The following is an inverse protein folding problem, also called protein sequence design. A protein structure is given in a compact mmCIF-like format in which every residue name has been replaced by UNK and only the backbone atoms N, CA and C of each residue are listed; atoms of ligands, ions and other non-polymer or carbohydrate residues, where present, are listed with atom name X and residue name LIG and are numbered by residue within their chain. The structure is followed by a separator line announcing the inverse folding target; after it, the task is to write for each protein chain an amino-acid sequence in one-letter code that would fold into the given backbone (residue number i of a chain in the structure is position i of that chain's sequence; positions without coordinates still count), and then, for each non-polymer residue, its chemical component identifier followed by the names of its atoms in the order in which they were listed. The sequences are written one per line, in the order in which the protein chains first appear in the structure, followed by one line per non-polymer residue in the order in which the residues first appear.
data_IF_522455380601
#
_entry.id   IF_522455380601
#
_cell.length_a   1.000
_cell.length_b   1.000
_cell.length_c   1.000
_cell.angle_alpha   90.00
_cell.angle_beta   90.00
_cell.angle_gamma   90.00
#
_symmetry.space_group_name_H-M   'P 1'
#
loop_
_entity.id
_entity.type
_entity.pdbx_description
1 polymer ?
#
# COMPACT_ATOMS: atom_id res chain seq x y z
N UNK A 1 -11.17 -0.51 8.84
CA UNK A 1 -11.14 1.20 8.78
C UNK A 1 -11.02 1.27 10.46
N UNK A 2 -10.15 2.32 11.02
CA UNK A 2 -10.21 2.81 11.92
C UNK A 2 -9.91 4.45 11.59
N UNK A 3 -10.99 5.33 12.36
CA UNK A 3 -11.08 6.07 12.43
C UNK A 3 -9.67 6.66 13.02
N UNK A 4 -9.49 8.33 13.24
CA UNK A 4 -8.61 8.63 14.29
C UNK A 4 -9.20 10.29 13.75
N UNK A 5 -8.74 11.48 14.76
CA UNK A 5 -8.91 12.21 15.17
C UNK A 5 -8.55 13.44 15.15
N UNK A 6 -8.26 14.56 14.57
CA UNK A 6 -6.62 15.79 14.87
C UNK A 6 -7.04 16.47 16.10
N UNK A 7 -7.92 15.54 16.79
CA UNK A 7 -7.79 16.66 18.38
C UNK A 7 -7.31 15.37 19.19
N UNK A 8 -6.94 15.73 20.28
CA UNK A 8 -6.19 14.30 21.51
C UNK A 8 -6.51 13.27 22.56
N UNK A 9 -7.94 12.83 21.86
CA UNK A 9 -8.62 11.86 22.52
C UNK A 9 -8.74 10.46 21.14
N UNK A 10 -7.94 9.61 21.81
CA UNK A 10 -7.44 8.57 20.83
C UNK A 10 -9.12 7.43 21.55
N UNK A 11 -9.78 7.33 20.69
CA UNK A 11 -11.23 6.59 20.82
C UNK A 11 -11.40 6.40 19.49
N UNK A 12 -11.66 5.20 19.20
CA UNK A 12 -12.08 4.88 17.39
C UNK A 12 -13.51 5.13 17.48
N UNK A 13 -14.23 6.39 17.11
CA UNK A 13 -15.69 6.52 16.95
C UNK A 13 -16.24 5.17 16.24
N UNK A 14 -17.74 5.18 16.63
CA UNK A 14 -18.56 3.90 15.49
C UNK A 14 -18.40 4.43 14.25
N UNK A 15 -18.11 3.37 13.51
CA UNK A 15 -18.41 3.91 12.08
C UNK A 15 -19.72 4.30 11.33
N UNK A 16 -20.71 5.17 11.90
CA UNK A 16 -22.25 5.30 11.39
C UNK A 16 -22.05 6.78 11.44
N UNK A 17 -21.10 7.78 12.50
CA UNK A 17 -21.26 8.86 13.05
C UNK A 17 -20.54 9.73 11.33
N UNK A 18 -19.87 9.13 10.68
CA UNK A 18 -19.55 9.41 8.98
C UNK A 18 -20.02 9.26 8.04
N UNK A 19 -21.10 8.34 7.92
CA UNK A 19 -22.00 7.95 6.96
C UNK A 19 -21.90 9.00 5.77
N UNK A 20 -22.29 10.54 6.59
CA UNK A 20 -22.32 11.37 5.66
C UNK A 20 -21.34 12.19 4.78
N UNK A 21 -19.87 11.44 5.30
CA UNK A 21 -18.93 11.47 4.92
C UNK A 21 -18.35 10.84 3.41
N UNK A 22 -18.87 9.68 3.70
CA UNK A 22 -18.78 8.69 2.56
C UNK A 22 -19.11 9.41 1.39
N UNK A 23 -17.76 8.55 0.27
CA UNK A 23 -18.41 8.56 -1.28
C UNK A 23 -19.30 7.55 -1.73
N UNK A 24 -20.61 8.23 -2.19
CA UNK A 24 -21.25 6.91 -2.78
C UNK A 24 -20.45 6.34 -4.38
N UNK A 25 -20.34 5.03 -4.60
CA UNK A 25 -20.01 4.87 -5.80
C UNK A 25 -20.83 4.93 -6.68
N UNK A 26 -20.37 5.67 -7.74
CA UNK A 26 -21.50 6.18 -9.14
C UNK A 26 -21.27 4.76 -10.28
N UNK A 27 -20.80 3.64 -9.49
CA UNK A 27 -20.06 2.90 -10.96
C UNK A 27 -19.39 3.06 -12.11
N UNK A 28 -18.52 4.11 -12.17
CA UNK A 28 -17.82 4.56 -13.03
C UNK A 28 -16.50 4.00 -12.11
N UNK A 29 -15.19 3.33 -13.27
CA UNK A 29 -14.01 3.52 -13.13
C UNK A 29 -13.39 4.58 -12.29
N UNK A 30 -12.72 4.44 -10.82
CA UNK A 30 -12.17 5.53 -9.99
C UNK A 30 -11.10 5.99 -10.58
N UNK A 31 -10.47 5.71 -11.44
CA UNK A 31 -9.05 6.07 -11.98
C UNK A 31 -9.87 7.21 -13.22
N UNK A 32 -10.11 6.33 -14.67
CA UNK A 32 -10.12 7.14 -15.98
C UNK A 32 -11.75 7.96 -15.21
N UNK A 33 -12.99 7.86 -14.60
CA UNK A 33 -13.88 8.32 -14.98
C UNK A 33 -14.79 8.00 -15.75
N UNK A 34 -14.74 7.68 -16.76
CA UNK A 34 -15.25 7.60 -17.93
C UNK A 34 -16.21 6.47 -18.62
N UNK A 35 -15.78 5.32 -17.92
CA UNK A 35 -15.84 3.49 -17.96
C UNK A 35 -16.75 3.26 -16.81
N UNK A 36 -17.18 2.04 -17.16
CA UNK A 36 -17.99 1.31 -16.03
C UNK A 36 -16.95 0.65 -15.09
N UNK A 37 -16.80 0.45 -13.97
CA UNK A 37 -16.47 -0.31 -13.39
C UNK A 37 -16.50 -2.01 -13.54
N UNK A 38 -15.85 -2.33 -14.21
CA UNK A 38 -16.10 -4.14 -14.33
C UNK A 38 -15.47 -4.47 -13.55
N UNK A 39 -14.47 -4.41 -12.91
CA UNK A 39 -13.49 -5.43 -12.81
C UNK A 39 -12.78 -4.87 -11.40
N UNK A 40 -12.65 -5.80 -9.99
CA UNK A 40 -11.88 -5.13 -9.37
C UNK A 40 -10.72 -5.98 -9.25
N UNK A 41 -9.54 -5.03 -8.29
CA UNK A 41 -8.42 -5.12 -8.67
C UNK A 41 -7.95 -6.41 -6.96
N UNK A 42 -7.07 -6.90 -7.67
CA UNK A 42 -6.47 -8.31 -6.54
C UNK A 42 -5.89 -7.34 -5.28
N UNK A 43 -6.36 -7.98 -3.96
CA UNK A 43 -5.75 -7.40 -2.64
C UNK A 43 -4.17 -7.73 -2.24
N UNK A 44 -4.02 -9.21 -3.20
CA UNK A 44 -2.64 -9.40 -3.64
C UNK A 44 -2.42 -10.21 -4.77
N UNK A 45 -1.20 -9.64 -5.53
CA UNK A 45 -1.13 -10.21 -6.71
C UNK A 45 -1.23 -11.93 -7.04
N UNK A 46 -1.88 -12.61 -7.81
CA UNK A 46 -1.85 -14.14 -8.00
C UNK A 46 -0.71 -14.24 -8.07
N UNK A 47 0.11 -14.36 -8.84
CA UNK A 47 1.18 -15.00 -8.76
C UNK A 47 1.93 -15.46 -7.24
N UNK A 48 1.93 -13.90 -6.43
CA UNK A 48 2.19 -14.07 -4.96
C UNK A 48 1.34 -15.27 -4.26
N UNK A 49 0.63 -15.07 -4.36
CA UNK A 49 -0.40 -15.78 -3.56
C UNK A 49 -0.21 -17.78 -4.15
N UNK A 50 0.04 -17.71 -5.45
CA UNK A 50 0.13 -19.01 -5.86
C UNK A 50 1.37 -19.76 -5.57
N UNK A 51 2.79 -18.99 -5.64
CA UNK A 51 3.77 -19.25 -5.11
C UNK A 51 3.83 -19.05 -3.59
N UNK A 52 3.08 -18.55 -2.69
CA UNK A 52 2.74 -18.97 -1.49
C UNK A 52 2.02 -20.08 -0.91
N UNK A 53 1.30 -20.24 -2.38
CA UNK A 53 0.57 -21.87 -1.69
C UNK A 53 1.29 -22.89 -2.51
N UNK A 54 2.73 -22.87 -3.42
CA UNK A 54 3.40 -23.51 -3.22
C UNK A 54 3.20 -24.95 -4.06
N UNK A 55 3.46 -26.51 -3.52
CA UNK A 55 2.65 -27.48 -3.39
C UNK A 55 1.95 -27.72 -2.71
N UNK A 56 1.65 -27.07 -1.45
CA UNK A 56 0.78 -26.85 -0.65
C UNK A 56 -0.78 -26.87 -1.47
N UNK A 57 -1.79 -27.54 -1.21
CA UNK A 57 -2.84 -27.00 -1.99
C UNK A 57 -3.76 -26.26 -1.09
N UNK A 58 -3.13 -25.47 -0.24
CA UNK A 58 -3.94 -24.94 0.75
C UNK A 58 -3.58 -23.18 1.11
N UNK A 59 -4.00 -22.24 0.96
CA UNK A 59 -3.66 -20.96 1.56
C UNK A 59 -4.63 -20.54 2.85
N UNK A 60 -4.39 -19.92 3.88
CA UNK A 60 -5.05 -19.82 4.88
C UNK A 60 -4.85 -17.95 5.04
N UNK A 61 -6.01 -17.64 4.49
CA UNK A 61 -6.82 -16.45 4.54
C UNK A 61 -7.28 -16.10 5.85
N UNK A 62 -6.64 -14.76 6.62
CA UNK A 62 -7.30 -14.39 7.42
C UNK A 62 -7.76 -12.42 7.71
N UNK A 63 -8.51 -11.92 8.10
CA UNK A 63 -8.74 -10.78 8.35
C UNK A 63 -8.81 -10.00 9.71
N UNK A 64 -8.28 -10.86 10.64
CA UNK A 64 -8.13 -10.88 11.88
C UNK A 64 -9.38 -11.10 12.78
N UNK A 65 -10.05 -11.49 12.14
CA UNK A 65 -11.95 -12.08 13.12
C UNK A 65 -11.92 -13.56 12.65
N UNK A 66 -11.81 -14.09 10.83
CA UNK A 66 -11.88 -14.81 10.59
C UNK A 66 -11.17 -15.90 9.85
N UNK A 67 -10.86 -16.84 9.91
CA UNK A 67 -9.82 -17.67 8.94
C UNK A 67 -10.74 -18.37 7.77
N UNK A 68 -10.20 -18.92 7.06
CA UNK A 68 -10.57 -19.38 5.65
C UNK A 68 -9.22 -20.17 4.81
N UNK A 69 -9.83 -21.14 4.29
CA UNK A 69 -9.67 -22.42 3.48
C UNK A 69 -9.07 -21.66 1.95
N UNK A 70 -8.26 -21.17 1.07
CA UNK A 70 -8.19 -21.16 0.16
C UNK A 70 -7.79 -22.61 -0.98
N UNK A 71 -8.39 -23.47 -1.40
CA UNK A 71 -7.94 -24.44 -1.74
C UNK A 71 -7.79 -24.47 -3.18
N UNK A 72 -6.45 -24.68 -3.50
CA UNK A 72 -5.73 -25.02 -4.83
C UNK A 72 -5.47 -23.47 -5.93
N UNK A 73 -5.26 -23.51 -6.54
CA UNK A 73 -4.87 -22.40 -7.58
C UNK A 73 -6.11 -21.80 -8.26
N UNK A 74 -7.26 -22.58 -8.68
CA UNK A 74 -8.54 -22.41 -8.80
C UNK A 74 -9.57 -21.66 -7.74
N UNK A 75 -9.02 -21.79 -6.46
CA UNK A 75 -9.84 -21.12 -5.49
C UNK A 75 -9.31 -19.68 -5.88
N UNK A 76 -7.95 -19.04 -5.73
CA UNK A 76 -7.65 -18.00 -5.65
C UNK A 76 -8.44 -17.24 -7.26
N UNK A 77 -8.19 -18.00 -8.23
CA UNK A 77 -8.99 -17.51 -9.77
C UNK A 77 -10.38 -17.26 -9.69
N UNK A 78 -11.04 -18.04 -8.84
CA UNK A 78 -12.72 -18.31 -9.05
C UNK A 78 -12.84 -17.06 -7.69
N UNK A 79 -12.32 -16.82 -6.87
CA UNK A 79 -13.03 -15.68 -5.59
C UNK A 79 -14.03 -15.87 -5.04
N UNK A 80 -14.63 -17.25 -4.87
CA UNK A 80 -15.90 -17.58 -4.85
C UNK A 80 -16.36 -16.70 -3.41
N UNK A 81 -15.40 -16.67 -2.51
CA UNK A 81 -15.76 -15.87 -1.20
C UNK A 81 -15.40 -14.40 -1.61
N UNK A 82 -15.14 -14.13 -2.31
CA UNK A 82 -15.15 -12.26 -2.69
C UNK A 82 -13.91 -12.14 -1.63
N UNK A 83 -12.69 -12.90 -1.38
CA UNK A 83 -12.02 -12.09 -0.17
C UNK A 83 -10.33 -11.55 -0.90
N UNK A 84 -10.70 -12.23 -2.29
CA UNK A 84 -9.00 -12.60 -2.86
C UNK A 84 -9.23 -10.88 -3.30
N UNK A 85 -10.27 -10.41 -3.97
CA UNK A 85 -10.76 -8.96 -4.88
C UNK A 85 -10.69 -7.86 -4.18
N UNK A 86 -10.87 -6.86 -4.08
CA UNK A 86 -11.63 -5.94 -3.83
C UNK A 86 -12.41 -5.71 -5.08
N UNK A 87 -13.57 -4.92 -4.12
CA UNK A 87 -14.92 -4.49 -4.75
C UNK A 87 -14.62 -4.14 -6.35
N UNK A 88 -16.11 -4.33 -7.44
CA UNK A 88 -15.39 -3.88 -8.79
C UNK A 88 -15.76 -2.36 -8.31
N UNK A 89 -14.29 -1.60 -9.17
CA UNK A 89 -13.78 -0.17 -8.84
C UNK A 89 -13.35 0.45 -10.16
N UNK A 90 -13.15 -0.65 -10.74
CA UNK A 90 -12.00 -0.02 -12.00
C UNK A 90 -12.48 -0.45 -13.49
N UNK A 91 -12.40 -0.03 -14.48
CA UNK A 91 -13.05 -1.05 -15.84
C UNK A 91 -11.48 -1.71 -16.23
N UNK A 92 -11.85 -2.56 -17.24
CA UNK A 92 -11.04 -3.51 -17.81
C UNK A 92 -9.60 -3.07 -18.50
N UNK A 93 -10.05 -1.80 -19.12
CA UNK A 93 -8.59 -0.98 -19.80
C UNK A 93 -8.18 -0.58 -18.71
N UNK A 94 -8.35 0.22 -17.96
CA UNK A 94 -7.53 0.39 -16.89
C UNK A 94 -6.49 -0.60 -15.54
N UNK A 95 -7.68 -1.27 -15.71
CA UNK A 95 -7.28 -2.81 -14.50
C UNK A 95 -6.46 -3.72 -14.88
N UNK A 96 -6.06 -3.48 -16.66
CA UNK A 96 -5.93 -4.94 -17.09
C UNK A 96 -4.66 -4.39 -18.33
N UNK A 97 -5.04 -3.52 -19.30
CA UNK A 97 -4.22 -3.09 -19.90
C UNK A 97 -3.10 -1.90 -19.51
N UNK A 98 -3.49 -0.90 -19.37
CA UNK A 98 -2.72 0.66 -18.42
C UNK A 98 -2.03 0.17 -16.88
N UNK A 99 -2.61 -0.38 -16.62
CA UNK A 99 -1.68 -0.65 -15.22
C UNK A 99 -0.55 -2.12 -15.69
N UNK A 100 -0.52 -2.82 -16.66
CA UNK A 100 0.29 -3.76 -17.84
C UNK A 100 1.62 -3.65 -16.70
N UNK A 101 2.13 -2.31 -17.21
CA UNK A 101 3.48 -2.05 -16.72
C UNK A 101 3.76 -1.90 -15.52
N UNK A 102 3.10 -1.26 -14.45
CA UNK A 102 2.85 -1.24 -13.17
C UNK A 102 2.80 -2.80 -12.56
N UNK A 103 1.72 -3.54 -12.76
CA UNK A 103 2.01 -5.09 -12.65
C UNK A 103 3.67 -5.69 -12.48
N UNK A 104 4.57 -5.27 -13.31
CA UNK A 104 5.45 -6.11 -14.32
C UNK A 104 6.44 -6.11 -13.12
N UNK A 105 6.20 -4.38 -13.21
CA UNK A 105 7.77 -3.53 -11.81
C UNK A 105 7.24 -4.47 -10.42
N UNK A 106 5.92 -4.39 -10.10
CA UNK A 106 5.90 -5.10 -8.89
C UNK A 106 6.12 -6.46 -8.55
N UNK A 107 5.91 -7.44 -9.55
CA UNK A 107 6.05 -8.49 -9.76
C UNK A 107 7.93 -9.18 -9.56
N UNK A 108 8.72 -8.19 -9.97
CA UNK A 108 9.86 -8.22 -10.15
C UNK A 108 10.00 -8.10 -8.47
N UNK A 109 9.80 -6.82 -8.23
CA UNK A 109 9.92 -6.84 -6.58
C UNK A 109 9.17 -7.65 -5.57
N UNK A 110 8.92 -8.13 -5.72
CA UNK A 110 7.66 -9.08 -4.79
C UNK A 110 8.76 -10.41 -5.08
N UNK A 111 9.33 -11.11 -5.85
CA UNK A 111 10.14 -11.91 -6.36
C UNK A 111 11.27 -11.65 -5.75
N UNK A 112 11.87 -10.54 -6.01
CA UNK A 112 13.20 -10.22 -5.35
C UNK A 112 13.23 -9.68 -3.84
N UNK A 113 11.80 -10.00 -2.68
CA UNK A 113 11.61 -9.90 -1.60
C UNK A 113 11.51 -11.33 -1.34
N UNK A 114 10.68 -11.91 -1.98
CA UNK A 114 10.53 -13.55 -1.46
C UNK A 114 12.34 -14.33 -1.53
N UNK A 115 12.47 -14.42 -2.58
CA UNK A 115 13.94 -14.54 -2.72
C UNK A 115 15.19 -13.99 -1.76
N UNK A 116 15.31 -12.97 -0.91
CA UNK A 116 16.29 -12.35 -0.42
C UNK A 116 15.96 -11.53 1.21
N UNK A 117 16.46 -12.05 1.51
CA UNK A 117 16.67 -11.25 3.12
C UNK A 117 17.66 -9.82 3.30
N UNK A 118 16.17 -8.82 3.12
CA UNK A 118 16.58 -7.84 3.14
C UNK A 118 16.60 -7.27 4.17
N UNK A 119 17.61 -6.42 4.32
CA UNK A 119 18.37 -5.43 5.63
C UNK A 119 18.11 -4.52 5.84
N UNK A 120 17.89 -3.96 7.09
CA UNK A 120 17.51 -2.69 7.36
C UNK A 120 18.48 -1.59 6.61
N UNK A 121 19.48 -1.68 6.74
CA UNK A 121 20.78 -1.10 6.15
C UNK A 121 21.30 -2.11 4.86
N UNK A 122 21.72 -1.72 3.82
CA UNK A 122 21.45 0.19 3.52
C UNK A 122 20.46 -0.11 2.99
N UNK A 123 19.36 -0.65 2.54
CA UNK A 123 17.84 -0.47 2.53
C UNK A 123 17.55 -1.38 1.19
N UNK A 124 16.40 -0.88 0.24
CA UNK A 124 16.78 -1.91 -0.77
C UNK A 124 16.92 -1.10 -1.75
N UNK A 125 18.03 -2.12 -2.42
CA UNK A 125 18.54 -1.50 -3.78
C UNK A 125 18.26 -2.23 -5.13
N UNK A 126 16.99 -0.48 -5.29
CA UNK A 126 15.84 -1.02 -6.79
C UNK A 126 16.91 -0.50 -7.90
N UNK A 127 17.82 0.30 -7.61
CA UNK A 127 18.90 0.62 -8.99
C UNK A 127 19.49 -0.98 -9.27
N UNK A 128 20.25 -1.72 -8.32
CA UNK A 128 20.45 -2.92 -8.84
C UNK A 128 19.56 -4.29 -8.90
N UNK A 129 18.22 -4.29 -8.63
CA UNK A 129 17.21 -4.74 -8.88
C UNK A 129 16.70 -4.12 -10.28
N UNK A 130 16.46 -3.41 -10.66
CA UNK A 130 15.90 -3.00 -11.99
C UNK A 130 16.82 -2.78 -12.84
N UNK A 131 18.24 -2.86 -13.00
CA UNK A 131 19.24 -2.56 -13.83
C UNK A 131 19.08 -1.23 -14.68
N UNK A 132 19.43 -0.87 -15.69
CA UNK A 132 18.96 0.28 -16.80
C UNK A 132 17.90 1.26 -16.47
N UNK A 133 16.93 0.63 -16.27
CA UNK A 133 15.62 0.93 -16.79
C UNK A 133 15.29 1.63 -15.13
N UNK A 134 15.99 1.25 -13.90
CA UNK A 134 15.27 1.47 -12.61
C UNK A 134 14.80 3.03 -12.14
N UNK A 135 14.92 4.11 -13.21
CA UNK A 135 13.77 5.32 -12.82
C UNK A 135 12.64 4.39 -13.17
N UNK A 136 12.33 4.25 -14.31
CA UNK A 136 10.79 3.57 -14.87
C UNK A 136 10.41 3.03 -14.03
N UNK A 137 11.06 2.09 -13.86
CA UNK A 137 10.37 0.72 -13.42
C UNK A 137 10.44 0.96 -11.68
N UNK A 138 10.93 1.99 -11.26
CA UNK A 138 10.63 2.48 -10.04
C UNK A 138 9.28 2.93 -9.73
N UNK A 139 9.08 3.95 -10.82
CA UNK A 139 7.97 4.99 -11.03
C UNK A 139 6.52 3.83 -10.81
N UNK A 140 6.85 2.88 -12.32
CA UNK A 140 5.93 1.82 -12.25
C UNK A 140 5.48 1.29 -11.11
N UNK A 141 6.45 0.82 -10.11
CA UNK A 141 5.87 0.18 -8.50
C UNK A 141 5.39 1.44 -7.47
N UNK A 142 5.62 2.56 -7.44
CA UNK A 142 4.76 3.16 -6.66
C UNK A 142 3.55 3.35 -7.65
N UNK A 143 3.60 3.45 -8.99
CA UNK A 143 2.26 3.33 -9.61
C UNK A 143 1.04 2.31 -8.92
N UNK A 144 2.11 1.15 -9.40
CA UNK A 144 1.01 0.22 -8.23
C UNK A 144 0.52 0.04 -7.08
N UNK A 145 1.36 0.28 -6.36
CA UNK A 145 1.24 0.82 -5.05
C UNK A 145 -0.07 2.09 -4.88
N UNK A 146 -0.11 3.09 -5.92
CA UNK A 146 -1.05 4.19 -5.66
C UNK A 146 -2.18 3.70 -6.06
N UNK A 147 -2.63 2.57 -7.23
CA UNK A 147 -3.41 1.53 -8.02
C UNK A 147 -4.22 0.97 -6.60
N UNK A 148 -3.51 -0.06 -6.06
CA UNK A 148 -3.67 -0.39 -4.45
C UNK A 148 -4.11 0.66 -4.06
N UNK A 149 -4.18 1.23 -3.67
CA UNK A 149 -4.03 2.67 -2.54
C UNK A 149 -5.74 3.18 -2.68
N UNK A 150 -5.78 3.48 -4.21
CA UNK A 150 -7.28 4.13 -5.12
C UNK A 150 -8.55 2.89 -4.93
N UNK A 151 -7.88 1.70 -4.99
CA UNK A 151 -8.91 0.83 -5.04
C UNK A 151 -9.35 0.56 -3.31
N UNK A 152 -8.22 0.68 -2.48
CA UNK A 152 -8.88 0.97 -0.73
C UNK A 152 -9.68 1.96 -0.36
N UNK A 153 -9.21 3.25 -0.82
CA UNK A 153 -9.86 4.46 -0.55
C UNK A 153 -11.81 4.03 -1.57
N UNK A 154 -11.72 3.64 -2.09
CA UNK A 154 -12.92 3.73 -2.59
C UNK A 154 -13.56 2.02 -2.09
N UNK A 155 -13.17 1.02 -1.60
CA UNK A 155 -13.41 0.30 -0.70
C UNK A 155 -13.79 0.44 0.46
N UNK A 156 -13.24 1.83 0.98
CA UNK A 156 -13.57 2.21 2.63
C UNK A 156 -14.31 3.82 2.23
N UNK A 157 -14.80 3.93 0.81
CA UNK A 157 -15.69 5.24 0.49
C UNK A 157 -15.19 6.67 1.03
N UNK A 158 -13.83 6.58 1.07
CA UNK A 158 -13.19 7.93 0.67
C UNK A 158 -13.05 8.55 -0.49
N UNK A 159 -13.39 9.40 -0.76
CA UNK A 159 -12.85 10.23 -2.32
C UNK A 159 -11.42 9.63 -3.04
N UNK A 160 -11.56 9.30 -3.85
CA UNK A 160 -10.12 9.49 -4.90
C UNK A 160 -9.10 10.82 -4.79
N UNK A 161 -8.03 11.25 -4.44
CA UNK A 161 -8.00 12.84 -4.62
C UNK A 161 -7.48 12.39 -6.69
N UNK A 162 -7.15 13.74 -6.93
CA UNK A 162 -7.08 14.08 -8.62
C UNK A 162 -5.84 13.65 -9.05
N UNK A 163 -4.78 14.53 -7.96
CA UNK A 163 -3.61 13.69 -7.84
C UNK A 163 -3.13 12.56 -7.78
N UNK A 164 -4.14 11.35 -7.15
CA UNK A 164 -3.30 10.44 -7.43
C UNK A 164 -3.82 9.40 -9.04
N UNK A 165 -4.92 10.05 -9.38
CA UNK A 165 -5.41 9.99 -10.68
C UNK A 165 -4.24 10.43 -12.05
N UNK A 166 -3.89 11.49 -11.44
CA UNK A 166 -2.67 12.22 -12.52
C UNK A 166 -1.26 11.39 -12.35
N UNK A 167 -1.20 11.30 -11.11
CA UNK A 167 -0.07 10.13 -10.77
C UNK A 167 0.25 9.05 -11.87
N UNK A 168 -1.20 8.32 -11.47
CA UNK A 168 -1.40 6.80 -12.65
C UNK A 168 -1.61 7.19 -14.02
N UNK A 169 -1.94 8.57 -14.75
CA UNK A 169 -2.08 9.39 -15.82
C UNK A 169 0.26 9.73 -16.28
N UNK A 170 0.90 9.46 -15.07
CA UNK A 170 1.94 10.19 -15.86
C UNK A 170 2.79 10.70 -14.95
N UNK A 171 1.89 11.89 -14.18
CA UNK A 171 2.94 12.71 -13.10
C UNK A 171 3.64 12.18 -12.82
N UNK A 172 4.56 12.43 -12.11
CA UNK A 172 6.00 12.00 -11.56
C UNK A 172 6.06 12.30 -9.92
N UNK A 173 5.13 13.06 -9.26
CA UNK A 173 4.73 13.24 -7.75
C UNK A 173 3.76 13.46 -7.73
N UNK A 174 3.11 13.07 -6.73
CA UNK A 174 1.81 13.08 -5.34
C UNK A 174 1.67 14.57 -4.80
N UNK A 175 2.19 15.59 -4.70
CA UNK A 175 2.02 17.14 -3.74
C UNK A 175 1.36 16.40 -1.86
N UNK A 176 0.32 15.76 -2.25
CA UNK A 176 -0.51 15.49 -1.13
C UNK A 176 -0.54 13.83 -0.75
N UNK A 177 0.50 13.30 -1.01
CA UNK A 177 0.57 11.90 -0.74
C UNK A 177 1.89 11.67 -0.44
N UNK A 178 2.43 10.78 0.18
CA UNK A 178 3.74 10.24 0.43
C UNK A 178 4.16 8.65 0.45
N UNK A 179 4.96 7.89 -0.18
CA UNK A 179 5.05 6.55 -0.07
C UNK A 179 6.47 6.07 0.60
N UNK A 180 6.78 5.40 1.31
CA UNK A 180 7.76 4.80 1.99
C UNK A 180 8.30 3.32 1.98
N UNK A 181 9.03 2.62 1.91
CA UNK A 181 9.96 1.70 2.11
C UNK A 181 9.48 1.46 3.58
N UNK A 182 8.85 0.36 4.47
CA UNK A 182 8.76 0.29 5.59
C UNK A 182 8.96 -1.11 6.17
N UNK A 183 9.03 -1.74 7.36
CA UNK A 183 9.15 -2.40 7.98
C UNK A 183 8.63 -2.53 9.71
N UNK A 184 7.76 -3.44 10.04
CA UNK A 184 7.52 -3.37 11.61
C UNK A 184 7.70 -4.63 12.27
N UNK A 185 8.30 -4.31 13.55
CA UNK A 185 8.23 -5.29 14.72
C UNK A 185 7.43 -6.72 14.21
N UNK A 186 6.34 -5.76 14.12
CA UNK A 186 5.01 -6.67 14.83
C UNK A 186 4.14 -7.72 13.23
N UNK A 187 4.70 -7.19 11.93
CA UNK A 187 4.36 -7.84 10.59
C UNK A 187 5.94 -9.03 10.95
N UNK A 188 7.33 -8.50 11.49
CA UNK A 188 8.38 -9.55 11.15
C UNK A 188 7.78 -10.83 12.12
N UNK A 189 7.65 -10.46 13.12
CA UNK A 189 7.06 -11.50 14.17
C UNK A 189 5.86 -12.42 13.45
N UNK A 190 5.01 -12.35 12.84
CA UNK A 190 3.82 -12.93 12.26
C UNK A 190 3.53 -13.32 11.25
N UNK A 191 3.93 -12.55 10.11
CA UNK A 191 3.77 -13.09 8.99
C UNK A 191 5.74 -13.23 8.11
N UNK A 192 6.33 -13.48 8.73
CA UNK A 192 7.68 -13.23 7.79
C UNK A 192 8.14 -13.67 6.47
N UNK A 193 7.05 -14.56 6.26
CA UNK A 193 6.90 -15.16 4.67
C UNK A 193 5.62 -15.12 4.42
N UNK A 194 5.20 -14.18 4.72
CA UNK A 194 3.51 -14.24 4.05
C UNK A 194 2.89 -12.78 3.68
N UNK A 195 2.23 -12.57 3.30
CA UNK A 195 1.58 -11.28 2.35
C UNK A 195 0.48 -10.67 3.71
N UNK A 196 0.77 -8.90 3.99
CA UNK A 196 -0.02 -8.56 4.49
C UNK A 196 -1.11 -6.82 4.11
N UNK A 197 -2.21 -6.58 4.75
CA UNK A 197 -2.45 -5.18 4.15
C UNK A 197 -2.32 -4.73 5.97
N UNK A 198 -2.32 -3.82 6.06
CA UNK A 198 -2.63 -2.99 7.37
C UNK A 198 -4.22 -2.56 7.71
N UNK A 199 -4.67 -2.43 8.52
CA UNK A 199 -6.02 -2.13 8.74
C UNK A 199 -6.00 -0.26 7.92
N UNK A 200 -7.11 0.34 7.07
CA UNK A 200 -6.88 1.46 6.36
C UNK A 200 -7.30 1.90 7.82
N UNK A 201 -6.27 3.37 8.31
CA UNK A 201 -6.60 4.50 8.96
C UNK A 201 -7.30 5.49 8.24
N UNK A 202 -8.36 6.45 8.78
CA UNK A 202 -8.60 7.38 8.01
C UNK A 202 -9.02 8.37 9.39
N UNK A 203 -8.56 9.83 8.65
CA UNK A 203 -8.24 10.63 9.91
C UNK A 203 -9.60 11.74 8.99
N UNK A 204 -10.34 12.40 10.11
CA UNK A 204 -11.20 13.89 9.63
C UNK A 204 -10.99 14.63 10.50
N UNK A 205 -11.22 16.06 9.81
CA UNK A 205 -11.68 17.13 10.09
C UNK A 205 -11.89 17.77 12.05
N UNK A 206 -11.75 18.50 12.74
CA UNK A 206 -12.23 18.79 13.48
C UNK A 206 -13.93 18.86 14.03
N UNK A 207 -14.96 19.26 12.88
CA UNK A 207 -15.93 19.36 12.76
C UNK A 207 -16.52 18.43 11.80
N UNK A 208 -15.81 17.07 11.94
CA UNK A 208 -16.44 15.81 10.62
C UNK A 208 -17.10 16.57 9.47
N UNK A 209 -16.55 17.50 8.81
CA UNK A 209 -17.02 17.81 7.27
C UNK A 209 -16.31 17.16 6.52
N UNK A 210 -15.23 16.78 6.95
CA UNK A 210 -14.67 15.72 5.21
C UNK A 210 -13.36 15.12 5.53
N UNK A 211 -12.82 14.23 4.99
CA UNK A 211 -11.37 13.45 5.24
C UNK A 211 -10.15 14.04 5.08
N UNK A 212 -9.16 14.31 6.01
CA UNK A 212 -7.87 15.29 6.00
C UNK A 212 -6.72 13.85 5.64
N UNK A 213 -6.97 12.78 6.10
CA UNK A 213 -5.34 12.13 6.17
C UNK A 213 -6.40 10.89 5.63
N UNK A 214 -5.43 9.89 4.81
CA UNK A 214 -5.56 8.22 4.57
C UNK A 214 -4.61 7.33 5.03
N UNK A 215 -4.07 6.37 5.66
CA UNK A 215 -2.94 5.89 5.71
C UNK A 215 -3.54 4.50 5.60
N UNK A 216 -2.23 3.71 4.36
CA UNK A 216 -2.24 2.06 4.65
C UNK A 216 -0.70 1.52 4.47
N UNK A 217 -0.71 0.41 4.67
CA UNK A 217 0.35 -0.38 4.34
C UNK A 217 0.17 -1.67 3.26
N UNK A 218 0.95 -2.07 2.81
CA UNK A 218 0.71 -3.51 2.09
C UNK A 218 2.26 -4.62 2.25
N UNK A 219 2.49 -5.45 2.49
CA UNK A 219 3.74 -6.31 2.66
C UNK A 219 3.61 -7.54 1.96
N UNK A 220 4.74 -7.66 1.28
CA UNK A 220 5.43 -8.98 0.89
C UNK A 220 6.90 -9.43 2.10
N UNK A 221 6.24 -10.27 2.61
CA UNK A 221 6.77 -10.55 4.27
C UNK A 221 7.05 -10.10 5.04
N UNK A 222 7.84 -9.13 5.38
CA UNK A 222 8.63 -8.62 6.41
C UNK A 222 8.65 -7.24 5.53
N UNK A 223 8.98 -6.82 4.68
CA UNK A 223 8.93 -5.97 4.16
C UNK A 223 7.62 -5.14 3.09
N UNK A 224 6.83 -3.39 3.23
CA UNK A 224 6.07 -3.65 3.04
C UNK A 224 6.18 -2.36 2.56
N UNK A 225 5.58 -1.47 1.98
CA UNK A 225 5.38 0.11 1.65
C UNK A 225 3.79 0.62 1.80
N UNK A 226 4.25 1.97 2.92
CA UNK A 226 3.51 2.83 3.72
C UNK A 226 3.00 3.25 2.36
N UNK A 227 1.64 4.02 2.32
CA UNK A 227 0.81 4.93 1.69
C UNK A 227 0.32 5.92 2.46
N UNK A 228 0.89 7.41 2.61
CA UNK A 228 0.22 8.40 3.20
C UNK A 228 -0.39 9.22 2.39
N UNK A 229 -2.15 9.54 2.70
CA UNK A 229 -2.52 11.04 1.50
C UNK A 229 -3.18 11.78 2.52
N UNK A 230 -2.66 13.02 2.68
CA UNK A 230 -3.25 13.96 3.56
C UNK A 230 -4.11 15.13 2.38
N UNK A 231 -5.01 16.03 3.04
CA UNK A 231 -6.04 16.64 2.36
C UNK A 231 -4.89 17.95 2.06
N UNK A 232 -4.15 18.48 3.02
CA UNK A 232 -3.12 19.30 2.41
C UNK A 232 -2.07 19.01 2.27
N UNK A 233 -0.92 19.44 1.39
CA UNK A 233 -0.27 19.92 0.51
C UNK A 233 1.00 18.82 1.84
N UNK A 234 1.96 18.17 1.05
CA UNK A 234 3.41 18.03 2.10
C UNK A 234 4.50 19.04 1.50
N UNK A 235 5.26 20.03 2.01
CA UNK A 235 5.75 20.45 1.88
C UNK A 235 7.05 19.52 1.20
N UNK A 236 7.95 19.59 0.05
CA UNK A 236 8.68 19.06 -0.54
C UNK A 236 9.99 18.52 -0.06
N UNK A 237 10.29 19.44 0.89
CA UNK A 237 11.59 19.51 1.88
C UNK A 237 11.44 18.06 2.62
N UNK A 238 9.50 17.47 2.76
CA UNK A 238 9.18 16.99 3.98
C UNK A 238 8.65 15.69 3.21
N UNK A 239 8.97 15.67 2.08
CA UNK A 239 8.12 14.34 1.02
C UNK A 239 9.24 13.41 0.33
N UNK A 240 9.37 13.11 1.18
CA UNK A 240 10.81 11.79 0.81
C UNK A 240 10.18 10.66 0.01
N UNK A 241 9.57 10.60 -0.95
CA UNK A 241 9.04 9.46 -1.89
C UNK A 241 10.23 8.59 -1.86
N UNK A 242 10.33 7.68 -1.71
CA UNK A 242 10.92 6.39 -1.74
C UNK A 242 11.14 5.76 -3.28
N UNK A 243 10.20 6.29 -4.65
CA UNK A 243 10.64 6.21 -5.97
C UNK A 243 11.26 7.18 -6.51
N UNK A 244 12.13 8.35 -5.32
CA UNK A 244 13.05 9.59 -5.67
C UNK A 244 14.54 8.44 -5.58
N UNK A 245 14.73 7.94 -5.18
CA UNK A 245 16.05 7.36 -5.24
C UNK A 245 16.09 5.77 -5.40
N UNK A 246 17.94 5.32 -5.79
CA UNK A 246 18.30 4.63 -6.26
C UNK A 246 18.23 3.14 -4.86
N UNK A 247 18.17 3.98 -3.69
CA UNK A 247 18.51 2.61 -2.53
C UNK A 247 17.35 3.41 -1.42
N UNK A 248 16.42 3.55 -1.84
CA UNK A 248 15.25 3.94 -0.68
C UNK A 248 15.62 2.77 0.82
N UNK A 249 15.79 3.81 2.12
CA UNK A 249 15.90 3.40 3.26
C UNK A 249 14.46 2.62 3.50
N UNK A 250 14.78 1.61 4.25
CA UNK A 250 13.54 1.04 5.07
C UNK A 250 13.03 2.21 6.17
N UNK A 251 12.07 2.60 6.48
CA UNK A 251 11.54 3.06 7.81
C UNK A 251 11.07 2.03 8.37
N UNK A 252 11.65 2.09 9.93
CA UNK A 252 11.31 0.62 10.56
C UNK A 252 10.01 1.54 11.81
N UNK A 253 9.10 0.22 12.11
CA UNK A 253 7.99 1.14 13.05
C UNK A 253 7.56 -0.42 14.18
N UNK A 254 7.56 0.28 15.91
CA UNK A 254 7.36 -1.01 16.27
C UNK A 254 6.06 -1.36 16.27
N UNK A 255 4.92 -1.14 15.26
CA UNK A 255 3.83 -1.46 15.56
C UNK A 255 3.10 -1.06 14.55
N UNK A 256 1.89 -1.54 13.79
CA UNK A 256 1.03 -0.97 12.91
C UNK A 256 0.41 0.56 13.45
N UNK A 257 0.23 0.26 14.88
CA UNK A 257 -0.23 1.91 15.37
C UNK A 257 0.53 3.29 15.19
N UNK A 258 2.37 2.89 15.24
CA UNK A 258 3.23 3.55 15.04
C UNK A 258 3.43 3.72 13.49
N UNK A 259 3.21 2.82 12.31
CA UNK A 259 3.24 2.90 11.11
C UNK A 259 1.89 3.76 10.73
N UNK A 260 0.92 3.58 11.50
CA UNK A 260 -0.49 4.41 11.25
C UNK A 260 0.10 5.81 11.59
N UNK A 261 0.63 6.66 12.68
CA UNK A 261 0.84 7.54 13.00
C UNK A 261 2.04 8.24 12.71
N UNK A 262 2.92 7.48 11.70
CA UNK A 262 4.15 7.67 10.87
C UNK A 262 5.28 8.00 12.32
N UNK A 263 5.13 7.22 13.30
CA UNK A 263 6.01 7.32 14.25
C UNK A 263 6.99 6.63 14.10
N UNK A 264 8.36 6.81 13.38
CA UNK A 264 9.18 6.20 13.02
C UNK A 264 10.18 5.79 14.36
N UNK A 265 10.44 4.22 14.48
CA UNK A 265 11.43 3.49 15.86
C UNK A 265 12.72 4.47 15.47
N UNK A 266 13.24 4.89 16.48
CA UNK A 266 14.56 5.68 16.80
C UNK A 266 15.81 4.74 16.16
N UNK A 267 16.63 4.80 14.89
CA UNK A 267 17.49 3.81 15.24
C UNK A 267 18.13 3.83 16.22
N UNK A 268 18.86 2.33 16.12
CA UNK A 268 19.99 2.38 17.24
C UNK A 268 21.23 2.90 16.75
N UNK A 269 21.56 2.91 18.59
CA UNK A 269 23.29 3.88 18.25
C UNK A 269 24.24 3.14 17.16
N UNK A 270 24.33 2.15 16.78
CA UNK A 270 25.34 1.44 15.77
C UNK A 270 24.92 2.13 14.22
N UNK A 271 23.18 2.50 14.22
CA UNK A 271 23.14 2.71 12.79
C UNK A 271 22.70 3.96 12.52
N UNK A 272 22.65 4.80 13.61
CA UNK A 272 23.17 6.13 13.70
C UNK A 272 24.56 6.53 13.24
N UNK A 273 25.57 5.75 13.81
CA UNK A 273 26.99 5.97 13.70
C UNK A 273 26.94 5.98 12.04
N UNK A 274 26.55 4.73 11.67
CA UNK A 274 26.81 4.39 10.22
C UNK A 274 25.62 5.28 9.58
N UNK A 275 24.86 5.50 9.59
CA UNK A 275 24.11 6.67 8.72
C UNK A 275 24.95 7.96 8.66
N UNK A 276 25.56 8.03 10.25
CA UNK A 276 26.88 9.63 10.21
C UNK A 276 27.71 8.90 8.65
N UNK A 277 28.24 8.09 8.74
CA UNK A 277 29.39 7.62 8.43
C UNK A 277 29.32 7.74 6.68
N UNK A 278 28.20 7.96 6.56
CA UNK A 278 27.63 7.79 5.23
C UNK A 278 26.39 9.17 4.65
N UNK A 279 26.22 10.02 5.75
CA UNK A 279 25.96 11.35 4.97
C UNK A 279 26.85 11.82 4.39
N UNK A 280 26.67 12.25 3.24
CA UNK A 280 27.79 13.04 2.00
C UNK A 280 27.83 14.31 2.86
#
# INVERSE_FOLDING_TARGET
MRIGHTGSDNEPFPADNFAHLRSRFDGLCWWCREQPATTGEHKFKRTDLAQLMGDGKTLIWGDGKTQRELRGKSGITRDRYGVVKFPKSMCGKCNNERSKPFDAAYETYSKYLQSHIVRIMPGVDLASLYGPDWSDQIMNLARYHAKHFGCRMVRASVPVPQSLRDFLNGAEDMPDAHMSIISTDSIRKQYGKGLSLSPDLVWIDKDSTRFVAYVMAAYVGAIGVRYEWLEKEIPKSNRSQFFSYPVPVINFFKDEVDMATGNVRKPGWFARLVQWSNSP
#
